data_IF_518959001104
#
_entry.id   IF_518959001104
#
_cell.length_a   1.000
_cell.length_b   1.000
_cell.length_c   1.000
_cell.angle_alpha   90.00
_cell.angle_beta   90.00
_cell.angle_gamma   90.00
#
_symmetry.space_group_name_H-M   'P 1'
#
loop_
_entity.id
_entity.type
_entity.pdbx_description
1 polymer ?
#
# COMPACT_ATOMS: atom_id res chain seq x y z
N UNK A 1 11.79 45.05 -27.27
CA UNK A 1 10.54 44.15 -26.62
C UNK A 1 11.11 42.80 -26.12
N UNK A 2 11.35 42.77 -24.44
CA UNK A 2 11.15 41.12 -24.30
C UNK A 2 10.45 40.23 -25.16
N UNK A 3 10.74 38.64 -24.76
CA UNK A 3 11.22 38.13 -24.13
C UNK A 3 12.02 36.39 -24.39
N UNK A 4 12.89 36.44 -23.50
CA UNK A 4 13.55 35.33 -23.82
C UNK A 4 13.14 34.30 -22.75
N UNK A 5 12.67 33.32 -23.04
CA UNK A 5 12.60 31.96 -22.10
C UNK A 5 13.25 31.31 -21.90
N UNK A 6 13.75 31.72 -20.28
CA UNK A 6 15.06 30.99 -20.04
C UNK A 6 14.37 29.53 -19.00
N UNK A 7 14.67 28.22 -19.70
CA UNK A 7 15.00 26.79 -19.29
C UNK A 7 15.55 26.73 -18.03
N UNK A 8 15.37 26.95 -16.54
CA UNK A 8 15.06 26.56 -15.39
C UNK A 8 15.34 24.77 -15.49
N UNK A 9 16.71 24.76 -15.60
CA UNK A 9 17.07 23.12 -15.49
C UNK A 9 17.38 22.87 -14.05
N UNK A 10 16.60 22.67 -13.20
CA UNK A 10 16.46 22.08 -11.65
C UNK A 10 17.34 20.82 -11.51
N UNK A 11 18.74 21.26 -10.98
CA UNK A 11 19.66 19.59 -10.58
C UNK A 11 18.87 19.08 -9.60
N UNK A 12 18.92 17.83 -10.01
CA UNK A 12 17.83 16.59 -9.60
C UNK A 12 18.55 16.20 -7.85
N UNK A 13 19.82 16.64 -7.92
CA UNK A 13 21.18 16.22 -7.19
C UNK A 13 20.60 16.48 -5.14
N UNK A 14 19.98 17.55 -4.91
CA UNK A 14 20.18 18.42 -3.64
C UNK A 14 18.85 18.14 -2.77
N UNK A 15 17.92 17.62 -2.88
CA UNK A 15 16.54 17.69 -2.69
C UNK A 15 16.62 15.89 -1.94
N UNK A 16 17.61 15.03 -2.04
CA UNK A 16 17.23 14.08 -1.25
C UNK A 16 18.01 13.87 -0.26
N UNK A 17 19.25 14.55 0.27
CA UNK A 17 19.78 14.19 2.13
C UNK A 17 19.56 15.23 3.14
N UNK A 18 19.07 16.19 2.51
CA UNK A 18 18.49 17.20 4.17
C UNK A 18 17.04 16.36 4.78
N UNK A 19 16.43 15.69 4.19
CA UNK A 19 15.61 14.88 4.53
C UNK A 19 15.47 13.60 5.46
N UNK A 20 16.65 13.15 4.76
CA UNK A 20 16.84 11.80 5.32
C UNK A 20 17.55 11.58 6.97
N UNK A 21 18.47 12.72 6.95
CA UNK A 21 18.95 13.24 8.17
C UNK A 21 18.18 13.79 9.03
N UNK A 22 16.61 14.26 9.21
CA UNK A 22 15.71 13.99 10.19
C UNK A 22 15.18 12.95 11.05
N UNK A 23 15.49 11.93 10.83
CA UNK A 23 14.74 10.81 10.65
C UNK A 23 15.69 9.58 11.56
N UNK A 24 16.69 9.67 12.36
CA UNK A 24 17.81 8.98 13.22
C UNK A 24 18.80 9.46 13.91
N UNK A 25 17.73 10.78 14.34
CA UNK A 25 17.89 10.92 15.95
C UNK A 25 16.68 10.81 16.79
N UNK A 26 16.20 9.68 17.27
CA UNK A 26 15.94 9.69 19.05
C UNK A 26 15.23 8.02 19.30
N UNK A 27 16.24 8.24 20.32
CA UNK A 27 16.46 6.87 20.87
C UNK A 27 15.12 6.54 22.04
N UNK A 28 13.91 6.42 21.21
CA UNK A 28 12.51 6.40 22.16
C UNK A 28 12.41 4.65 21.73
N UNK A 29 11.82 3.85 22.85
CA UNK A 29 11.04 2.38 22.57
C UNK A 29 10.19 3.00 21.60
N UNK A 30 10.00 2.39 19.94
CA UNK A 30 8.94 2.99 18.87
C UNK A 30 7.80 2.25 19.47
N UNK A 31 6.84 3.05 19.67
CA UNK A 31 5.54 2.76 20.17
C UNK A 31 5.50 1.58 19.03
N UNK A 32 4.13 0.53 19.42
CA UNK A 32 3.54 -0.34 18.89
C UNK A 32 3.42 0.59 17.11
N UNK A 33 3.57 -0.33 16.15
CA UNK A 33 3.56 -0.04 14.66
C UNK A 33 2.16 -0.90 14.19
N UNK A 34 1.26 -0.09 13.74
CA UNK A 34 0.38 -0.87 12.71
C UNK A 34 0.41 -0.45 11.37
N UNK A 35 0.44 -1.71 10.91
CA UNK A 35 0.42 -1.83 8.91
C UNK A 35 -0.91 -2.04 8.78
N UNK A 36 -1.98 -1.41 7.44
CA UNK A 36 -2.85 -2.22 6.70
C UNK A 36 -2.59 -1.94 5.36
N UNK A 37 -3.23 -2.87 4.42
CA UNK A 37 -3.49 -2.32 3.16
C UNK A 37 -5.02 -2.42 2.67
N UNK A 38 -5.51 -1.57 1.63
CA UNK A 38 -6.62 -1.58 1.14
C UNK A 38 -6.18 -1.12 -0.38
N UNK A 39 -7.08 -2.46 -1.08
CA UNK A 39 -7.08 -2.75 -2.38
C UNK A 39 -8.08 -2.00 -3.02
N UNK A 40 -7.20 -0.90 -4.35
CA UNK A 40 -8.46 0.00 -4.68
C UNK A 40 -9.18 -0.55 -5.72
N UNK A 41 -10.45 -0.73 -5.38
CA UNK A 41 -11.48 -1.19 -5.69
C UNK A 41 -12.78 0.11 -6.10
N UNK A 42 -11.76 1.23 -5.81
CA UNK A 42 -13.00 2.13 -6.56
C UNK A 42 -13.48 2.98 -5.49
N UNK A 43 -14.60 3.42 -4.97
CA UNK A 43 -15.28 4.06 -4.01
C UNK A 43 -15.74 3.53 -3.29
N UNK A 44 -15.12 3.66 -1.74
CA UNK A 44 -15.41 2.77 -0.68
C UNK A 44 -16.51 2.38 -0.74
N UNK A 45 -17.22 0.89 -0.54
CA UNK A 45 -18.67 0.65 -0.16
C UNK A 45 -18.77 0.77 1.92
N UNK A 46 -20.34 0.50 1.99
CA UNK A 46 -20.85 0.41 3.53
C UNK A 46 -19.73 -0.99 4.11
N UNK A 47 -19.37 -2.03 3.70
CA UNK A 47 -19.22 -2.94 3.74
C UNK A 47 -17.50 -2.73 4.42
N UNK A 48 -16.84 -2.21 3.38
CA UNK A 48 -15.38 -1.56 3.28
C UNK A 48 -15.29 -0.32 5.03
N UNK A 49 -16.26 0.36 4.74
CA UNK A 49 -16.72 1.31 5.82
C UNK A 49 -16.54 0.77 7.59
N UNK A 50 -17.80 -0.05 7.70
CA UNK A 50 -18.18 -0.54 8.68
C UNK A 50 -17.16 -1.98 9.23
N UNK A 51 -16.29 -2.66 7.86
CA UNK A 51 -15.27 -3.86 8.47
C UNK A 51 -14.19 -3.31 8.43
N UNK A 52 -13.51 -2.21 8.29
CA UNK A 52 -12.21 -1.84 8.32
C UNK A 52 -12.27 -0.41 8.93
N UNK A 53 -12.86 0.64 8.15
CA UNK A 53 -12.47 2.30 8.12
C UNK A 53 -13.18 2.37 9.45
N UNK A 54 -13.89 2.54 10.09
CA UNK A 54 -14.88 2.99 11.08
C UNK A 54 -14.04 2.33 12.10
N UNK A 55 -13.15 1.02 12.20
CA UNK A 55 -12.33 0.38 13.52
C UNK A 55 -11.07 1.58 13.20
N UNK A 56 -10.87 1.36 12.23
CA UNK A 56 -9.33 2.38 11.36
C UNK A 56 -9.18 3.90 12.60
N UNK A 57 -10.41 4.39 12.16
CA UNK A 57 -10.77 5.70 12.91
C UNK A 57 -10.54 5.85 14.21
N UNK A 58 -11.61 4.64 15.06
CA UNK A 58 -11.78 4.51 16.22
C UNK A 58 -9.79 4.46 16.59
N UNK A 59 -9.24 3.47 16.32
CA UNK A 59 -7.89 3.03 16.45
C UNK A 59 -7.28 4.61 16.59
N UNK A 60 -7.17 5.20 15.35
CA UNK A 60 -6.56 7.03 15.56
C UNK A 60 -7.07 7.76 16.64
N UNK A 61 -8.44 7.47 17.37
CA UNK A 61 -8.48 8.35 18.37
C UNK A 61 -8.21 7.96 19.52
N UNK A 62 -7.91 6.25 19.84
CA UNK A 62 -7.80 5.71 21.10
C UNK A 62 -6.35 5.87 21.34
N UNK A 63 -5.70 5.19 20.16
CA UNK A 63 -4.36 4.70 20.82
C UNK A 63 -3.19 6.28 21.34
N UNK A 64 -2.46 6.06 21.77
CA UNK A 64 -1.10 7.44 21.81
C UNK A 64 -0.79 8.16 20.25
N UNK A 65 -0.41 9.04 20.83
CA UNK A 65 0.09 10.28 19.36
C UNK A 65 1.77 9.40 19.22
N UNK A 66 2.27 8.74 20.09
CA UNK A 66 3.29 7.88 19.81
C UNK A 66 3.39 6.55 19.02
N UNK A 67 2.03 6.08 18.83
CA UNK A 67 1.85 5.03 17.81
C UNK A 67 2.24 5.14 16.22
N UNK A 68 2.48 4.82 15.77
CA UNK A 68 2.81 4.99 14.09
C UNK A 68 1.92 4.31 13.25
N UNK A 69 0.90 4.49 12.65
CA UNK A 69 -0.31 4.02 11.88
C UNK A 69 0.27 4.62 10.22
N UNK A 70 -0.01 3.02 9.45
CA UNK A 70 0.44 3.16 8.52
C UNK A 70 -0.67 2.55 7.32
N UNK A 71 -1.23 3.17 6.23
CA UNK A 71 -2.34 2.80 5.51
C UNK A 71 -1.99 2.80 4.11
N UNK A 72 -1.53 1.51 3.79
CA UNK A 72 -1.35 1.60 2.50
C UNK A 72 -2.39 1.52 1.10
N UNK A 73 -2.30 2.61 0.25
CA UNK A 73 -3.37 2.06 -1.07
C UNK A 73 -3.04 0.76 -1.92
N UNK A 74 -2.78 -0.32 -2.14
CA UNK A 74 -1.93 -1.21 -2.99
C UNK A 74 -2.48 -1.54 -3.88
N UNK A 75 -2.25 -0.89 -4.78
CA UNK A 75 -2.58 -0.82 -6.76
C UNK A 75 -1.79 -2.11 -7.01
N UNK A 76 -0.58 -2.30 -6.60
CA UNK A 76 0.67 -3.32 -7.11
C UNK A 76 -0.46 -5.09 -7.02
N UNK A 77 -1.57 -4.72 -5.55
CA UNK A 77 -2.01 -6.24 -5.06
C UNK A 77 -2.77 -6.17 -6.36
N UNK A 78 -3.38 -5.00 -6.85
CA UNK A 78 -4.62 -5.11 -7.61
C UNK A 78 -4.40 -5.59 -8.90
N UNK A 79 -3.02 -5.55 -9.27
CA UNK A 79 -2.59 -5.57 -10.68
C UNK A 79 -2.59 -7.38 -10.87
N UNK A 80 -2.21 -8.18 -9.34
CA UNK A 80 -2.06 -9.52 -9.32
C UNK A 80 -3.08 -10.32 -9.90
N UNK A 81 -4.31 -9.54 -9.63
CA UNK A 81 -5.82 -10.30 -9.98
C UNK A 81 -5.99 -10.45 -10.98
N UNK A 82 -5.57 -9.71 -12.00
CA UNK A 82 -5.58 -10.08 -13.47
C UNK A 82 -5.51 -9.18 -14.36
N UNK A 83 -5.21 -8.79 -15.64
CA UNK A 83 -4.99 -7.63 -16.56
C UNK A 83 -6.25 -6.54 -16.05
N UNK A 84 -5.67 -5.20 -15.70
CA UNK A 84 -6.36 -4.24 -15.27
C UNK A 84 -6.34 -2.98 -16.73
N UNK A 85 -7.59 -2.19 -16.91
CA UNK A 85 -7.64 -1.22 -17.59
C UNK A 85 -6.63 0.22 -16.44
N UNK A 86 -5.21 0.64 -17.15
CA UNK A 86 -4.59 1.13 -16.41
C UNK A 86 -5.03 2.86 -15.78
N UNK A 87 -6.12 2.73 -16.80
CA UNK A 87 -6.35 4.31 -16.52
C UNK A 87 -7.78 4.44 -15.34
N UNK A 88 -8.53 3.09 -15.18
CA UNK A 88 -9.58 2.67 -14.30
C UNK A 88 -8.43 2.70 -13.32
N UNK A 89 -7.43 1.66 -12.99
CA UNK A 89 -6.85 1.77 -11.89
C UNK A 89 -6.34 2.69 -11.62
N UNK A 90 -5.60 3.79 -11.80
CA UNK A 90 -4.98 5.22 -11.48
C UNK A 90 -6.71 5.92 -11.38
N UNK A 91 -7.50 5.95 -11.71
CA UNK A 91 -8.71 6.41 -11.05
C UNK A 91 -9.48 5.92 -9.91
N UNK A 92 -9.60 4.61 -9.71
CA UNK A 92 -9.95 4.09 -8.90
C UNK A 92 -9.04 4.23 -7.25
N UNK A 93 -7.74 4.07 -7.93
CA UNK A 93 -6.59 4.31 -6.65
C UNK A 93 -6.44 5.66 -5.95
N UNK A 94 -7.32 6.70 -6.92
CA UNK A 94 -7.22 7.71 -6.09
C UNK A 94 -8.58 8.24 -5.73
N UNK A 95 -9.77 7.42 -5.99
CA UNK A 95 -11.04 7.65 -5.43
C UNK A 95 -11.08 6.81 -4.08
N UNK A 96 -10.28 5.96 -4.04
CA UNK A 96 -9.84 5.27 -2.76
C UNK A 96 -9.28 5.96 -1.87
N UNK A 97 -8.53 6.72 -1.81
CA UNK A 97 -7.27 7.21 -1.67
C UNK A 97 -8.25 8.78 -0.74
N UNK A 98 -9.00 9.48 -1.99
CA UNK A 98 -10.00 10.66 -1.27
C UNK A 98 -10.76 9.77 -0.93
N UNK A 99 -11.59 8.64 -0.83
CA UNK A 99 -12.86 8.13 -0.17
C UNK A 99 -12.49 8.54 1.29
N UNK A 100 -10.85 6.88 1.58
CA UNK A 100 -10.48 7.21 2.92
C UNK A 100 -10.54 8.24 3.61
N UNK A 101 -9.90 9.49 3.21
CA UNK A 101 -9.92 10.77 3.92
C UNK A 101 -11.15 11.16 3.87
N UNK A 102 -12.49 11.09 3.46
CA UNK A 102 -13.68 11.67 3.15
C UNK A 102 -14.14 11.16 4.37
N UNK A 103 -14.20 10.08 4.52
CA UNK A 103 -15.11 9.07 5.59
C UNK A 103 -14.19 9.64 6.60
N UNK A 104 -13.35 10.33 7.34
CA UNK A 104 -12.15 10.47 7.90
C UNK A 104 -11.58 10.11 8.75
N UNK A 105 -10.47 9.86 7.63
CA UNK A 105 -9.22 8.85 8.20
C UNK A 105 -8.29 10.59 7.96
N UNK A 106 -7.86 10.80 9.06
CA UNK A 106 -6.92 11.73 9.27
C UNK A 106 -5.37 11.61 9.04
N UNK A 107 -5.15 12.18 7.56
CA UNK A 107 -3.59 11.87 7.25
C UNK A 107 -2.29 12.51 8.32
N UNK A 108 -2.90 13.24 9.44
CA UNK A 108 -1.97 13.85 10.25
C UNK A 108 -1.48 12.83 11.62
N UNK A 109 -2.47 11.82 12.00
CA UNK A 109 -2.36 10.71 12.60
C UNK A 109 -2.14 9.24 11.98
N UNK A 110 -1.69 9.26 11.19
CA UNK A 110 -1.89 7.87 9.33
C UNK A 110 -1.10 7.88 8.44
N UNK A 111 0.24 7.47 8.10
CA UNK A 111 0.76 7.89 6.96
C UNK A 111 -0.06 6.95 5.97
N UNK A 112 -0.78 7.57 4.70
CA UNK A 112 -1.46 7.08 4.26
C UNK A 112 -0.43 7.56 2.62
N UNK A 113 -0.11 6.66 2.07
CA UNK A 113 0.51 5.91 0.64
C UNK A 113 0.05 5.13 -0.18
N UNK A 114 0.65 5.25 -1.65
CA UNK A 114 0.16 4.46 -2.64
C UNK A 114 1.32 3.51 -2.64
N UNK A 115 1.00 1.99 -2.46
CA UNK A 115 1.88 0.81 -2.70
C UNK A 115 3.33 1.08 -4.26
N UNK A 116 2.86 1.63 -5.13
CA UNK A 116 3.74 2.13 -5.88
C UNK A 116 4.84 3.25 -6.22
N UNK A 117 4.15 4.07 -5.32
CA UNK A 117 5.50 4.81 -4.88
C UNK A 117 6.76 4.87 -4.34
N UNK A 118 6.73 3.42 -3.19
CA UNK A 118 7.87 2.91 -2.64
C UNK A 118 8.22 1.94 -3.12
N UNK A 119 9.51 2.24 -4.24
CA UNK A 119 9.61 1.19 -4.70
C UNK A 119 10.47 -0.36 -4.72
N UNK A 120 10.95 0.33 -3.05
CA UNK A 120 11.71 -0.51 -2.35
C UNK A 120 10.72 -1.71 -1.74
N UNK A 121 9.62 -1.45 -1.75
CA UNK A 121 8.26 -2.51 -1.33
C UNK A 121 8.53 -3.36 -2.24
N UNK A 122 9.11 -3.21 -3.57
CA UNK A 122 8.77 -4.55 -4.92
C UNK A 122 10.20 -4.93 -4.98
N UNK A 123 11.22 -4.64 -4.35
CA UNK A 123 13.24 -4.98 -4.39
C UNK A 123 12.20 -5.98 -3.34
N UNK A 124 12.37 -5.63 -2.06
CA UNK A 124 11.81 -6.34 -1.03
C UNK A 124 10.92 -7.80 -1.15
N UNK A 125 9.82 -7.60 -1.99
CA UNK A 125 9.13 -8.66 -2.26
C UNK A 125 9.53 -9.58 -3.27
N UNK A 126 10.64 -9.01 -4.10
CA UNK A 126 11.17 -10.10 -4.88
C UNK A 126 12.54 -11.51 -3.99
N UNK A 127 13.00 -10.58 -2.86
CA UNK A 127 14.22 -11.08 -2.27
C UNK A 127 13.14 -12.32 -1.18
N UNK A 128 12.47 -11.45 -0.70
CA UNK A 128 11.27 -12.40 -0.12
C UNK A 128 10.65 -13.97 -1.06
N UNK A 129 10.51 -13.66 -2.16
CA UNK A 129 10.24 -14.45 -3.12
C UNK A 129 10.88 -15.94 -3.26
N UNK A 130 12.36 -15.01 -3.60
CA UNK A 130 13.47 -16.57 -3.37
C UNK A 130 13.62 -17.33 -2.23
N UNK A 131 12.89 -16.46 -1.11
CA UNK A 131 13.25 -17.79 -0.16
C UNK A 131 11.87 -18.74 0.26
N UNK A 132 10.66 -18.15 -0.97
CA UNK A 132 9.63 -19.08 -0.53
C UNK A 132 10.08 -19.95 -1.67
N UNK A 133 9.53 -21.37 -1.09
CA UNK A 133 9.24 -22.60 -2.24
C UNK A 133 7.48 -22.97 -2.62
N UNK A 134 7.52 -23.27 -3.93
CA UNK A 134 6.23 -23.40 -4.16
C UNK A 134 5.35 -24.32 -3.39
N UNK A 135 6.02 -25.32 -2.45
CA UNK A 135 5.56 -26.25 -1.73
C UNK A 135 4.45 -25.65 -0.47
N UNK A 136 5.50 -24.80 -0.16
CA UNK A 136 5.00 -23.59 1.46
C UNK A 136 3.83 -22.73 0.94
N UNK A 137 3.80 -22.51 -0.58
CA UNK A 137 2.59 -21.56 -1.26
C UNK A 137 1.44 -22.59 -1.33
N UNK A 138 1.57 -23.84 -1.98
CA UNK A 138 0.31 -24.54 -1.71
C UNK A 138 -0.56 -25.00 -0.67
N UNK A 139 0.28 -25.15 0.32
CA UNK A 139 -0.49 -24.96 1.65
C UNK A 139 -1.69 -24.11 2.08
N UNK A 140 -1.00 -22.59 1.42
CA UNK A 140 -2.15 -21.45 1.75
C UNK A 140 -3.45 -21.99 1.42
N UNK A 141 -4.25 -21.91 2.35
CA UNK A 141 -5.88 -21.73 1.60
C UNK A 141 -6.28 -21.01 0.53
N UNK A 142 -5.86 -19.45 0.66
CA UNK A 142 -6.49 -18.63 -0.10
C UNK A 142 -5.02 -18.76 -1.38
N UNK A 143 -3.94 -19.23 -1.47
CA UNK A 143 -3.45 -19.94 -2.49
C UNK A 143 -4.32 -20.98 -2.95
N UNK A 144 -4.68 -22.22 -2.81
CA UNK A 144 -5.44 -23.31 -3.11
C UNK A 144 -7.08 -22.57 -3.71
N UNK A 145 -7.37 -21.75 -3.07
CA UNK A 145 -8.60 -21.35 -3.67
C UNK A 145 -8.58 -20.55 -4.96
N UNK A 146 -7.32 -19.85 -4.91
CA UNK A 146 -7.13 -19.30 -6.17
C UNK A 146 -6.84 -20.17 -7.23
N UNK A 147 -5.85 -20.83 -7.34
CA UNK A 147 -5.87 -21.81 -8.26
C UNK A 147 -6.90 -23.06 -8.41
N UNK A 148 -7.83 -23.06 -7.72
CA UNK A 148 -8.81 -24.06 -7.96
C UNK A 148 -9.97 -23.59 -8.73
N UNK A 149 -9.74 -21.84 -8.56
CA UNK A 149 -10.80 -20.85 -9.30
C UNK A 149 -9.52 -20.58 -10.73
N UNK A 150 -8.92 -20.73 -11.00
CA UNK A 150 -7.71 -20.34 -12.23
C UNK A 150 -7.32 -21.71 -12.60
N UNK A 151 -7.90 -22.34 -13.79
CA UNK A 151 -7.65 -23.89 -14.45
C UNK A 151 -6.72 -23.15 -15.57
N UNK A 152 -5.41 -21.99 -15.26
CA UNK A 152 -4.39 -21.62 -16.17
C UNK A 152 -3.29 -20.85 -15.37
N UNK A 153 -2.33 -22.36 -15.57
CA UNK A 153 -0.75 -21.86 -14.88
C UNK A 153 -0.90 -21.21 -13.84
N UNK A 154 0.26 -21.70 -12.87
CA UNK A 154 0.45 -21.51 -11.21
C UNK A 154 1.51 -20.28 -11.17
N UNK A 155 1.77 -19.73 -12.29
CA UNK A 155 2.91 -18.93 -12.73
C UNK A 155 2.41 -16.81 -11.80
N UNK A 156 0.84 -17.21 -12.26
CA UNK A 156 -0.10 -16.21 -12.15
C UNK A 156 -0.28 -15.90 -10.87
N UNK A 157 -0.45 -16.69 -9.94
CA UNK A 157 -0.82 -16.72 -8.74
C UNK A 157 0.17 -16.68 -7.49
N UNK A 158 1.56 -16.87 -7.88
CA UNK A 158 2.20 -16.79 -7.21
C UNK A 158 3.12 -15.61 -6.69
N UNK A 159 2.96 -14.79 -6.96
CA UNK A 159 3.51 -13.23 -6.49
C UNK A 159 2.78 -12.62 -5.41
N UNK A 160 2.00 -12.76 -4.82
CA UNK A 160 1.50 -12.47 -3.83
C UNK A 160 0.35 -12.87 -3.01
N UNK A 161 0.83 -14.38 -2.05
CA UNK A 161 0.19 -14.62 -0.86
C UNK A 161 1.03 -13.77 0.56
N UNK A 162 1.74 -13.20 0.34
CA UNK A 162 1.83 -12.67 1.34
C UNK A 162 1.22 -11.11 1.91
N UNK A 163 0.47 -11.26 1.46
CA UNK A 163 -0.62 -9.32 1.71
C UNK A 163 -1.80 -10.16 1.64
N UNK A 164 -2.41 -10.81 2.15
CA UNK A 164 -3.66 -11.06 2.45
C UNK A 164 -4.24 -11.92 3.69
N UNK A 165 -4.50 -10.98 4.40
CA UNK A 165 -4.48 -11.93 5.78
C UNK A 165 -6.09 -13.16 5.62
N UNK A 166 -6.02 -14.06 6.19
CA UNK A 166 -7.29 -15.08 6.28
C UNK A 166 -8.24 -14.56 6.52
N UNK A 167 -9.40 -13.70 5.55
CA UNK A 167 -10.65 -13.76 5.78
C UNK A 167 -10.98 -14.62 6.41
N UNK A 168 -11.93 -15.00 7.78
CA UNK A 168 -12.85 -15.75 8.55
C UNK A 168 -13.82 -15.56 8.03
#
# INVERSE_FOLDING_TARGET
>A
MFTTSKKLRVSSSQISTSLVKTMTTSSSNPGPSYFSGIQPTGIPHLGNYFGFIEPWIQFQKTLPKSTCMILSVVDQHAISLGPKNPEQLRSDTRRMATGLVACGVDPSRTLLFRQSDVPQIAQLSWILGSLQTSTKLMRLPQYKDKASKKATSPSDCSLIPFCRPPTS
#
